data_IF_072327231592
#
_entry.id   IF_072327231592
#
_cell.length_a   1.000
_cell.length_b   1.000
_cell.length_c   1.000
_cell.angle_alpha   90.00
_cell.angle_beta   90.00
_cell.angle_gamma   90.00
#
_symmetry.space_group_name_H-M   'P 1'
#
loop_
_entity.id
_entity.type
_entity.pdbx_description
1 polymer ?
#
# COMPACT_ATOMS: atom_id res chain seq x y z
N UNK A 1 2.95 6.10 31.58
CA UNK A 1 2.36 5.91 31.21
C UNK A 1 2.29 5.91 30.47
N UNK A 2 2.39 5.84 29.82
CA UNK A 2 1.98 6.16 29.12
C UNK A 2 1.24 6.31 28.50
N UNK A 3 1.17 6.85 28.96
CA UNK A 3 0.75 7.43 28.43
C UNK A 3 0.28 6.54 26.98
N UNK A 4 -1.00 6.45 27.08
CA UNK A 4 -1.39 5.57 25.86
C UNK A 4 -1.03 6.82 24.77
N UNK A 5 -0.72 7.11 23.87
CA UNK A 5 -1.13 7.84 22.94
C UNK A 5 -2.08 7.68 22.32
N UNK A 6 -3.49 8.69 22.42
CA UNK A 6 -4.48 9.10 21.63
C UNK A 6 -3.98 9.33 20.38
N UNK A 7 -4.33 8.26 19.32
CA UNK A 7 -4.08 8.72 17.72
C UNK A 7 -5.64 9.37 17.39
N UNK A 8 -5.48 10.48 16.70
CA UNK A 8 -6.90 11.00 16.47
C UNK A 8 -6.78 10.62 15.07
N UNK A 9 -8.10 9.62 14.88
CA UNK A 9 -8.52 9.01 13.76
C UNK A 9 -7.93 9.74 12.48
N UNK A 10 -8.44 10.95 12.53
CA UNK A 10 -8.64 11.78 11.19
C UNK A 10 -6.89 12.00 10.81
N UNK A 11 -6.21 12.20 11.82
CA UNK A 11 -4.84 12.76 11.40
C UNK A 11 -4.04 11.80 10.79
N UNK A 12 -3.55 10.51 11.13
CA UNK A 12 -3.27 9.21 10.71
C UNK A 12 -3.98 8.61 9.64
N UNK A 13 -4.97 8.50 9.40
CA UNK A 13 -5.85 8.03 8.24
C UNK A 13 -5.72 8.98 6.95
N UNK A 14 -5.84 10.24 7.15
CA UNK A 14 -5.80 10.94 6.37
C UNK A 14 -4.02 10.99 5.86
N UNK A 15 -2.94 11.16 6.30
CA UNK A 15 -1.46 10.98 6.21
C UNK A 15 -1.77 9.92 4.25
N UNK A 16 -1.26 10.43 3.84
CA UNK A 16 -0.99 9.83 2.41
C UNK A 16 -0.20 8.98 2.64
N UNK A 17 0.28 7.92 2.30
CA UNK A 17 1.41 7.12 2.86
C UNK A 17 2.14 6.55 1.32
N UNK A 18 1.21 6.68 0.16
CA UNK A 18 1.90 6.98 -0.99
C UNK A 18 1.66 7.71 -2.16
N UNK A 19 2.51 9.22 -1.93
CA UNK A 19 1.85 10.21 -2.70
C UNK A 19 2.24 10.10 -3.86
N UNK A 20 0.83 10.60 -4.93
CA UNK A 20 1.15 10.50 -6.06
C UNK A 20 2.69 10.99 -6.83
N UNK A 21 3.05 10.45 -7.95
CA UNK A 21 4.15 10.53 -8.21
C UNK A 21 5.74 10.14 -7.70
N UNK A 22 5.29 9.59 -6.70
CA UNK A 22 6.22 9.14 -6.03
C UNK A 22 6.55 7.57 -6.62
N UNK A 23 8.00 6.89 -6.32
CA UNK A 23 8.53 5.49 -6.51
C UNK A 23 8.31 4.76 -5.11
N UNK A 24 8.18 3.35 -5.32
CA UNK A 24 8.52 2.27 -4.37
C UNK A 24 9.51 1.13 -4.81
N UNK A 25 10.70 1.02 -4.10
CA UNK A 25 11.29 0.26 -4.81
C UNK A 25 10.97 -0.98 -3.77
N UNK A 26 11.41 -2.32 -4.96
CA UNK A 26 11.49 -3.45 -3.50
C UNK A 26 12.13 -3.98 -4.72
N UNK A 27 13.15 -4.24 -4.12
CA UNK A 27 14.26 -5.30 -4.42
C UNK A 27 15.20 -4.18 -5.77
N UNK A 28 14.99 -5.04 -6.79
CA UNK A 28 15.53 -4.35 -7.85
C UNK A 28 14.59 -3.25 -8.86
N UNK A 29 13.20 -3.49 -8.47
CA UNK A 29 12.67 -3.17 -9.18
C UNK A 29 12.15 -1.79 -8.69
N UNK A 30 11.99 -0.90 -9.50
CA UNK A 30 11.10 0.88 -8.45
C UNK A 30 9.89 0.50 -9.23
N UNK A 31 8.95 0.82 -8.74
CA UNK A 31 7.07 1.23 -8.58
C UNK A 31 7.53 2.03 -8.92
N UNK A 32 6.76 2.89 -10.36
CA UNK A 32 5.89 4.43 -9.92
C UNK A 32 4.54 4.16 -9.38
N UNK A 33 4.10 5.09 -8.53
CA UNK A 33 3.15 5.34 -7.68
C UNK A 33 1.81 5.85 -9.05
N UNK A 34 0.94 5.72 -9.63
CA UNK A 34 0.45 6.24 -10.31
C UNK A 34 -1.35 6.93 -10.10
N UNK A 35 -1.60 7.43 -9.72
CA UNK A 35 -3.31 7.80 -9.37
C UNK A 35 -4.22 8.22 -10.26
N UNK A 36 -5.02 7.66 -10.36
CA UNK A 36 -6.43 7.91 -11.79
C UNK A 36 -7.66 8.02 -10.93
N UNK A 37 -8.32 8.67 -11.82
CA UNK A 37 -9.78 8.31 -10.85
C UNK A 37 -10.61 6.31 -11.04
N UNK A 38 -9.92 5.93 -12.08
CA UNK A 38 -10.63 5.12 -12.38
C UNK A 38 -9.64 3.87 -12.75
N UNK A 39 -9.57 2.62 -11.90
CA UNK A 39 -8.13 1.47 -12.30
C UNK A 39 -9.01 0.46 -12.44
N UNK A 40 -8.59 -0.06 -14.40
CA UNK A 40 -9.30 -1.03 -14.44
C UNK A 40 -8.52 -2.41 -14.93
N UNK A 41 -9.17 -3.46 -14.31
CA UNK A 41 -8.40 -4.67 -14.52
C UNK A 41 -9.87 -5.77 -14.79
N UNK A 42 -9.76 -5.55 -16.66
CA UNK A 42 -11.05 -6.03 -17.30
C UNK A 42 -11.06 -7.70 -17.36
N UNK A 43 -12.24 -7.60 -16.32
CA UNK A 43 -13.67 -7.01 -16.52
C UNK A 43 -14.46 -5.96 -15.72
N UNK A 44 -13.72 -5.72 -14.74
CA UNK A 44 -13.96 -4.88 -13.35
C UNK A 44 -12.80 -4.10 -13.35
N UNK A 45 -13.50 -2.84 -12.56
CA UNK A 45 -12.86 -1.47 -12.00
C UNK A 45 -12.90 -2.34 -10.55
N UNK A 46 -11.56 -1.90 -9.96
CA UNK A 46 -10.74 -2.15 -9.04
C UNK A 46 -10.15 -1.20 -7.70
N UNK A 47 -9.97 -1.27 -7.21
CA UNK A 47 -9.00 0.18 -6.34
C UNK A 47 -7.91 0.38 -6.34
N UNK A 48 -7.23 -0.76 -7.20
CA UNK A 48 -5.76 -0.67 -7.65
C UNK A 48 -5.22 -2.14 -8.66
N UNK A 49 -4.32 -1.75 -8.81
CA UNK A 49 -3.35 -2.92 -9.42
C UNK A 49 -2.18 -2.94 -9.84
N UNK A 50 -1.63 -3.73 -9.55
CA UNK A 50 0.00 -3.57 -9.72
C UNK A 50 0.29 -4.27 -11.22
N UNK A 51 1.35 -3.72 -12.11
CA UNK A 51 1.62 -4.34 -13.14
C UNK A 51 3.18 -4.52 -13.14
N UNK A 52 3.99 -6.09 -12.56
CA UNK A 52 4.99 -6.33 -12.59
C UNK A 52 6.41 -5.98 -13.76
N UNK A 53 5.86 -6.19 -14.92
CA UNK A 53 6.97 -5.85 -16.06
C UNK A 53 6.93 -4.44 -15.88
N UNK A 54 6.00 -4.00 -16.03
CA UNK A 54 5.42 -2.22 -16.26
C UNK A 54 6.38 -1.33 -15.01
N UNK A 55 6.64 -2.10 -13.79
CA UNK A 55 6.85 -1.46 -12.83
C UNK A 55 5.88 -0.34 -12.23
N UNK A 56 4.61 -0.53 -12.38
CA UNK A 56 3.44 0.53 -11.82
C UNK A 56 2.77 0.01 -10.77
N UNK A 57 2.28 0.88 -9.93
CA UNK A 57 1.35 0.46 -9.24
C UNK A 57 0.72 1.51 -9.49
N UNK A 58 -0.61 0.99 -9.74
CA UNK A 58 -2.29 2.09 -9.76
C UNK A 58 -2.89 1.95 -8.75
N UNK A 59 -3.56 3.51 -8.23
CA UNK A 59 -4.51 3.34 -7.19
C UNK A 59 -5.60 4.37 -7.60
N UNK A 60 -6.80 3.93 -7.21
CA UNK A 60 -7.71 4.67 -7.68
C UNK A 60 -8.07 5.88 -6.52
N UNK A 61 -7.65 6.82 -6.73
CA UNK A 61 -8.28 8.32 -6.05
C UNK A 61 -9.31 8.88 -5.79
N UNK A 62 -10.19 7.96 -5.96
CA UNK A 62 -12.01 8.19 -6.29
C UNK A 62 -12.04 7.84 -4.71
N UNK A 63 -11.66 7.15 -4.07
CA UNK A 63 -11.98 6.61 -2.71
C UNK A 63 -10.63 7.73 -1.65
N UNK A 64 -11.42 6.86 -0.68
CA UNK A 64 -10.84 7.79 0.44
C UNK A 64 -9.27 7.81 0.67
N UNK A 65 -8.13 8.90 1.53
CA UNK A 65 -7.36 8.42 2.06
C UNK A 65 -7.10 7.28 2.77
N UNK A 66 -7.78 6.50 2.97
CA UNK A 66 -7.61 5.65 3.96
C UNK A 66 -7.30 4.55 2.98
N UNK A 67 -8.80 4.40 2.02
CA UNK A 67 -8.99 3.29 1.18
C UNK A 67 -7.56 3.08 0.26
N UNK A 68 -7.31 4.35 0.10
CA UNK A 68 -6.27 4.57 -1.18
C UNK A 68 -4.79 4.18 -0.54
N UNK A 69 -4.24 4.38 0.83
CA UNK A 69 -3.35 3.73 1.68
C UNK A 69 -3.72 2.10 1.51
N UNK A 70 -4.96 1.61 2.26
CA UNK A 70 -4.38 0.33 2.25
C UNK A 70 -4.37 -0.07 0.78
N UNK A 71 -4.75 0.21 0.05
CA UNK A 71 -4.71 -0.48 -1.46
C UNK A 71 -3.49 -0.08 -1.80
N UNK A 72 -2.32 0.92 -1.69
CA UNK A 72 -1.33 0.89 -1.79
C UNK A 72 -0.43 -0.25 -0.85
N UNK A 73 -0.55 -0.37 0.29
CA UNK A 73 -0.12 -1.46 1.26
C UNK A 73 -0.53 -3.15 0.40
N UNK A 74 -1.95 -2.96 -0.05
CA UNK A 74 -2.26 -4.48 -0.91
C UNK A 74 -1.68 -4.98 -1.84
N UNK A 75 -1.16 -4.08 -2.62
CA UNK A 75 -0.39 -3.82 -3.96
C UNK A 75 0.98 -3.90 -3.79
N UNK A 76 1.35 -3.39 -3.08
CA UNK A 76 2.37 -3.92 -2.29
C UNK A 76 3.54 -5.01 -1.69
N UNK A 77 2.26 -5.57 -1.13
CA UNK A 77 2.44 -7.02 -0.94
C UNK A 77 2.81 -7.92 -1.94
N UNK A 78 1.42 -7.83 -3.18
CA UNK A 78 1.84 -8.45 -4.34
C UNK A 78 3.08 -8.69 -5.15
N UNK A 79 3.85 -7.45 -4.81
CA UNK A 79 5.08 -7.20 -5.35
C UNK A 79 6.30 -7.73 -4.18
N UNK A 80 5.79 -7.41 -3.40
CA UNK A 80 7.03 -8.27 -2.12
C UNK A 80 6.93 -9.61 -2.10
N UNK A 81 5.61 -10.12 -2.62
CA UNK A 81 6.11 -12.11 -2.51
C UNK A 81 6.22 -12.23 -4.33
N UNK A 82 6.03 -11.46 -4.99
CA UNK A 82 6.61 -11.06 -6.30
C UNK A 82 8.25 -11.52 -6.16
N UNK A 83 8.99 -10.71 -5.52
CA UNK A 83 10.07 -10.80 -5.58
C UNK A 83 10.80 -11.38 -4.57
N UNK A 84 10.40 -12.33 -3.81
CA UNK A 84 10.73 -13.58 -3.25
C UNK A 84 9.97 -14.71 -3.74
N UNK A 85 9.65 -14.46 -4.92
CA UNK A 85 9.32 -15.72 -5.60
C UNK A 85 7.92 -16.83 -4.82
N UNK A 86 7.59 -16.24 -3.97
CA UNK A 86 6.70 -16.96 -3.10
C UNK A 86 5.07 -16.59 -3.46
N UNK A 87 4.88 -17.58 -5.43
CA UNK A 87 3.34 -16.88 -5.72
C UNK A 87 2.71 -17.88 -5.36
N UNK A 88 2.53 -18.74 -4.53
CA UNK A 88 1.68 -19.14 -3.83
C UNK A 88 0.76 -18.50 -2.76
N UNK A 89 1.97 -17.18 -2.21
CA UNK A 89 1.19 -16.53 -1.56
C UNK A 89 0.29 -14.99 -1.94
N UNK A 90 1.25 -14.68 -3.34
CA UNK A 90 1.37 -13.69 -4.60
C UNK A 90 -0.05 -14.00 -4.66
N UNK A 91 -0.62 -14.96 -4.86
CA UNK A 91 -1.48 -15.49 -6.23
C UNK A 91 -2.97 -15.52 -4.72
N UNK A 92 -2.97 -15.45 -3.67
CA UNK A 92 -3.67 -15.90 -2.46
C UNK A 92 -4.30 -14.70 -1.82
N UNK A 93 -5.46 -13.83 -2.44
CA UNK A 93 -5.72 -12.69 -1.89
C UNK A 93 -6.20 -12.52 -0.33
N UNK A 94 -6.75 -13.49 -0.19
CA UNK A 94 -7.12 -13.86 0.85
C UNK A 94 -5.80 -13.70 2.46
N UNK A 95 -4.59 -14.08 2.11
CA UNK A 95 -3.61 -13.94 2.55
C UNK A 95 -3.42 -12.74 2.14
N UNK A 96 -3.08 -12.10 0.96
CA UNK A 96 -2.68 -10.74 0.82
C UNK A 96 -3.15 -9.60 1.92
N UNK A 97 -4.70 -9.60 1.59
CA UNK A 97 -5.58 -9.13 1.99
C UNK A 97 -5.46 -8.74 3.74
N UNK A 98 -4.80 -9.99 4.13
CA UNK A 98 -4.50 -10.10 5.52
C UNK A 98 -3.45 -9.09 6.35
N UNK A 99 -2.44 -9.92 5.22
CA UNK A 99 -0.99 -9.18 5.32
C UNK A 99 -0.96 -7.79 5.81
N UNK A 100 -1.52 -7.17 4.45
CA UNK A 100 -1.69 -5.98 4.49
C UNK A 100 -2.55 -5.26 5.00
N UNK A 101 -3.82 -5.20 5.78
CA UNK A 101 -4.54 -4.88 6.32
C UNK A 101 -3.57 -4.70 7.71
N UNK A 102 -3.00 -6.12 8.07
CA UNK A 102 -2.45 -6.16 9.23
C UNK A 102 -1.04 -4.87 9.88
N UNK A 103 -0.71 -5.02 8.49
CA UNK A 103 0.45 -3.91 8.27
C UNK A 103 0.14 -2.67 8.17
N UNK A 104 -0.78 -2.37 7.82
CA UNK A 104 -1.40 -0.83 7.80
C UNK A 104 -1.64 -0.24 9.29
N UNK A 105 -2.57 -1.37 9.80
CA UNK A 105 -2.79 -1.28 11.62
C UNK A 105 -1.63 -1.23 12.06
N UNK A 106 -0.44 -2.09 12.40
CA UNK A 106 0.49 -1.77 12.50
C UNK A 106 1.29 -0.40 12.59
N UNK A 107 1.23 0.44 10.98
CA UNK A 107 1.95 1.20 10.59
C UNK A 107 0.72 2.73 11.33
N UNK A 108 -0.10 2.37 11.62
CA UNK A 108 -0.91 3.46 12.31
C UNK A 108 -1.00 3.59 13.87
N UNK A 109 -0.79 2.34 14.36
CA UNK A 109 -0.84 2.32 15.72
C UNK A 109 0.93 3.11 16.40
N UNK A 110 2.02 2.78 15.54
CA UNK A 110 3.26 2.88 15.71
C UNK A 110 3.77 3.97 14.63
N UNK A 111 3.20 4.77 14.43
CA UNK A 111 3.86 5.91 13.62
C UNK A 111 5.15 6.83 13.61
N UNK A 112 6.04 6.53 14.97
CA UNK A 112 7.44 6.89 15.41
C UNK A 112 8.18 5.93 14.71
N UNK A 113 7.92 4.74 14.44
CA UNK A 113 8.85 3.78 14.34
C UNK A 113 9.00 3.38 12.61
N UNK A 114 8.16 4.16 11.96
CA UNK A 114 7.94 4.05 10.46
C UNK A 114 8.64 5.01 9.92
N UNK A 115 8.94 6.29 10.55
CA UNK A 115 9.83 7.28 9.83
C UNK A 115 11.33 7.39 9.80
N UNK A 116 11.75 7.72 8.76
CA UNK A 116 13.08 7.57 8.89
C UNK A 116 13.54 8.54 8.10
N UNK A 117 13.68 9.75 9.06
CA UNK A 117 14.13 11.01 8.27
C UNK A 117 15.71 10.89 8.21
N UNK A 118 16.49 10.53 9.17
CA UNK A 118 17.68 11.15 8.88
C UNK A 118 18.97 9.63 8.48
N UNK A 119 18.94 9.44 7.71
CA UNK A 119 19.04 7.98 7.37
C UNK A 119 20.12 7.92 6.36
#
# INVERSE_FOLDING_TARGET
MEKTTVRLPNEVETVEIAPKNNKVKIGYKEYEIVKKPEVIDLPNECYGKIDYDKEIIEISDKYSQKQQNETFLHELMHGIFEKLDLDDLRTNERIVNQVASTLYEVILDNPHIFTMKDI
#
